data_IF_502333772896
#
_entry.id   IF_502333772896
#
_cell.length_a   1.000
_cell.length_b   1.000
_cell.length_c   1.000
_cell.angle_alpha   90.00
_cell.angle_beta   90.00
_cell.angle_gamma   90.00
#
_symmetry.space_group_name_H-M   'P 1'
#
loop_
_entity.id
_entity.type
_entity.pdbx_description
1 polymer ?
#
# COMPACT_ATOMS: atom_id res chain seq x y z
N UNK A 1 -20.13 10.43 8.47
CA UNK A 1 -18.76 10.61 9.53
C UNK A 1 -18.36 9.81 8.82
N UNK A 2 -17.02 9.94 8.48
CA UNK A 2 -15.79 9.73 7.76
C UNK A 2 -14.24 9.69 8.00
N UNK A 3 -14.18 9.09 9.12
CA UNK A 3 -12.57 9.64 9.84
C UNK A 3 -11.86 8.27 9.11
N UNK A 4 -10.31 8.00 9.50
CA UNK A 4 -9.76 6.88 8.98
C UNK A 4 -10.24 5.60 9.56
N UNK A 5 -10.17 4.22 8.72
CA UNK A 5 -10.61 3.03 8.77
C UNK A 5 -9.80 1.78 8.60
N UNK A 6 -9.69 0.91 9.76
CA UNK A 6 -8.78 -0.55 9.19
C UNK A 6 -9.82 -0.79 7.99
N UNK A 7 -9.00 -0.69 6.78
CA UNK A 7 -9.68 -1.81 5.97
C UNK A 7 -9.12 -3.31 5.97
N UNK A 8 -7.88 -3.74 6.14
CA UNK A 8 -7.39 -4.97 6.77
C UNK A 8 -6.12 -4.84 6.96
N UNK A 9 -5.91 -6.24 8.07
CA UNK A 9 -4.90 -6.32 8.60
C UNK A 9 -3.69 -7.73 7.97
N UNK A 10 -3.16 -7.94 7.95
CA UNK A 10 -2.57 -9.39 7.75
C UNK A 10 -1.21 -8.88 8.42
N UNK A 11 -0.51 -10.91 8.75
CA UNK A 11 0.60 -11.22 8.82
C UNK A 11 1.37 -11.45 7.95
N UNK A 12 2.86 -10.94 7.56
CA UNK A 12 3.46 -11.04 6.72
C UNK A 12 5.20 -11.28 7.07
N UNK A 13 6.03 -11.76 6.29
CA UNK A 13 6.98 -12.24 6.24
C UNK A 13 7.82 -11.24 6.97
N UNK A 14 8.09 -10.86 8.31
CA UNK A 14 9.19 -10.45 9.18
C UNK A 14 7.67 -9.22 10.11
N UNK A 15 6.53 -9.06 9.80
CA UNK A 15 5.90 -8.35 10.24
C UNK A 15 4.41 -8.07 10.13
N UNK A 16 3.91 -7.22 9.87
CA UNK A 16 2.44 -7.22 9.97
C UNK A 16 2.15 -5.68 8.53
N UNK A 17 1.34 -5.98 8.07
CA UNK A 17 0.72 -4.82 6.87
C UNK A 17 -0.44 -4.54 7.66
N UNK A 18 -0.68 -3.33 7.26
CA UNK A 18 -2.02 -2.51 7.93
C UNK A 18 -2.25 -1.87 6.80
N UNK A 19 -3.39 -2.03 6.06
CA UNK A 19 -4.69 -1.20 5.16
C UNK A 19 -5.32 -0.24 5.93
N UNK A 20 -5.40 1.22 5.57
CA UNK A 20 -6.15 1.65 6.08
C UNK A 20 -6.88 2.64 4.87
N UNK A 21 -8.15 3.00 4.89
CA UNK A 21 -8.67 4.26 4.05
C UNK A 21 -9.48 5.40 4.59
N UNK A 22 -9.20 6.32 4.28
CA UNK A 22 -10.44 7.51 4.49
C UNK A 22 -11.60 7.63 3.61
N UNK A 23 -12.92 7.67 3.59
CA UNK A 23 -13.67 7.70 2.79
C UNK A 23 -13.82 9.60 2.85
N UNK A 24 -14.38 10.10 1.23
CA UNK A 24 -14.95 11.03 1.24
C UNK A 24 -15.39 11.19 0.43
N UNK A 25 -16.06 12.43 -0.10
CA UNK A 25 -17.35 12.90 -0.82
C UNK A 25 -17.40 11.91 -2.30
N UNK A 26 -16.27 12.08 -3.18
CA UNK A 26 -16.01 11.34 -4.62
C UNK A 26 -15.16 10.33 -4.49
N UNK A 27 -14.23 10.09 -3.62
CA UNK A 27 -13.31 8.53 -3.33
C UNK A 27 -12.89 8.12 -1.88
N UNK A 28 -11.83 7.28 -2.24
CA UNK A 28 -11.37 6.65 -1.17
C UNK A 28 -9.60 6.75 -1.42
N UNK A 29 -9.12 7.50 -0.27
CA UNK A 29 -7.44 7.46 -0.05
C UNK A 29 -7.14 5.95 0.83
N UNK A 30 -5.88 5.44 0.37
CA UNK A 30 -5.33 4.25 0.88
C UNK A 30 -4.09 4.35 1.29
N UNK A 31 -3.66 3.99 2.82
CA UNK A 31 -2.19 3.99 3.39
C UNK A 31 -2.01 2.71 3.64
N UNK A 32 -0.87 2.30 2.98
CA UNK A 32 0.03 1.08 3.53
C UNK A 32 0.74 1.13 4.43
N UNK A 33 0.70 0.12 5.37
CA UNK A 33 2.06 0.51 6.70
C UNK A 33 2.89 -0.72 6.97
N UNK A 34 3.97 -0.90 7.01
CA UNK A 34 4.70 -1.98 7.15
C UNK A 34 5.01 -1.86 8.53
N UNK A 35 4.33 -2.86 9.55
CA UNK A 35 4.87 -2.78 11.06
C UNK A 35 5.83 -3.91 11.24
N UNK A 36 6.89 -3.82 12.13
CA UNK A 36 7.68 -4.62 12.61
C UNK A 36 6.42 -5.60 13.54
N UNK A 37 7.41 -6.95 14.09
CA UNK A 37 7.04 -7.33 14.87
C UNK A 37 6.17 -6.81 16.44
N UNK A 38 7.22 -5.47 16.71
CA UNK A 38 6.98 -4.72 17.63
C UNK A 38 6.38 -3.86 17.63
N UNK A 39 5.44 -3.73 16.79
CA UNK A 39 4.18 -2.84 16.13
C UNK A 39 4.58 -1.26 15.57
N UNK A 40 5.62 -1.25 15.69
CA UNK A 40 6.76 0.21 14.71
C UNK A 40 6.75 -0.01 13.47
N UNK A 41 6.16 1.13 13.20
CA UNK A 41 5.68 1.35 11.74
C UNK A 41 7.34 1.39 10.87
N UNK A 42 7.54 1.01 9.97
CA UNK A 42 9.07 1.11 9.68
C UNK A 42 8.86 1.23 8.09
N UNK A 43 7.85 1.03 7.71
CA UNK A 43 7.31 1.73 5.85
C UNK A 43 5.95 2.28 5.61
N UNK A 44 6.11 2.87 4.75
CA UNK A 44 4.54 3.04 4.85
C UNK A 44 4.54 3.80 3.32
N UNK A 45 3.50 3.52 2.31
CA UNK A 45 2.98 4.12 0.82
C UNK A 45 1.68 4.52 1.50
N UNK A 46 1.68 5.45 0.50
CA UNK A 46 0.44 6.13 0.19
C UNK A 46 0.20 6.48 -1.15
N UNK A 47 -0.48 6.34 -2.55
CA UNK A 47 -0.43 6.80 -3.39
C UNK A 47 -1.68 8.17 -3.92
N UNK A 48 -0.71 9.32 -4.17
CA UNK A 48 -1.02 10.71 -4.04
C UNK A 48 -1.65 11.16 -5.23
N UNK A 49 -2.06 10.08 -6.65
CA UNK A 49 -2.09 10.06 -7.52
C UNK A 49 -3.92 9.74 -7.98
N UNK A 50 -4.28 9.30 -7.06
CA UNK A 50 -5.45 8.05 -7.28
C UNK A 50 -6.45 8.07 -6.53
N UNK A 51 -7.00 9.60 -6.18
CA UNK A 51 -8.26 9.55 -5.58
C UNK A 51 -9.05 8.79 -6.33
N UNK A 52 -10.18 8.79 -6.12
CA UNK A 52 -11.40 7.79 -6.55
C UNK A 52 -11.10 6.20 -6.48
N UNK A 53 -10.00 5.41 -5.90
CA UNK A 53 -9.84 4.10 -5.99
C UNK A 53 -10.95 3.68 -4.96
N UNK A 54 -11.79 2.84 -5.37
CA UNK A 54 -12.23 1.98 -4.42
C UNK A 54 -11.92 0.20 -4.37
N UNK A 55 -10.81 0.17 -3.78
CA UNK A 55 -11.12 -1.47 -3.04
C UNK A 55 -11.84 -2.37 -3.16
N UNK A 56 -12.04 -3.44 -4.30
CA UNK A 56 -13.69 -4.46 -4.17
C UNK A 56 -12.93 -5.71 -4.01
N UNK A 57 -11.72 -5.87 -3.99
CA UNK A 57 -11.43 -7.12 -3.53
C UNK A 57 -9.60 -7.24 -3.21
N UNK A 58 -9.50 -8.29 -1.91
CA UNK A 58 -7.78 -7.89 -1.42
C UNK A 58 -7.60 -9.30 -1.39
N UNK A 59 -6.90 -9.98 -2.33
CA UNK A 59 -6.46 -11.67 -2.60
C UNK A 59 -4.50 -11.54 -1.88
N UNK A 60 -4.61 -12.63 -1.31
CA UNK A 60 -3.13 -13.13 -0.63
C UNK A 60 -2.48 -13.64 -1.62
N UNK A 61 -1.89 -13.38 -2.53
CA UNK A 61 -1.47 -14.04 -3.65
C UNK A 61 -0.30 -14.92 -2.79
N UNK A 62 1.01 -14.54 -1.66
CA UNK A 62 1.57 -15.47 -1.04
C UNK A 62 1.85 -14.39 0.05
N UNK A 63 2.78 -15.05 1.34
CA UNK A 63 3.34 -14.28 2.43
C UNK A 63 4.08 -12.70 1.96
N UNK A 64 4.17 -12.43 1.48
CA UNK A 64 4.81 -10.87 0.70
C UNK A 64 4.14 -10.33 -0.41
N UNK A 65 3.15 -11.25 -1.34
CA UNK A 65 2.68 -10.15 -2.19
C UNK A 65 0.53 -10.26 -2.05
N UNK A 66 0.32 -8.89 -1.67
CA UNK A 66 -1.11 -8.81 -2.14
C UNK A 66 -1.32 -8.35 -2.79
N UNK A 67 -2.64 -8.43 -3.60
CA UNK A 67 -3.49 -8.24 -4.95
C UNK A 67 -4.61 -7.47 -4.48
N UNK A 68 -4.25 -6.22 -5.18
CA UNK A 68 -5.53 -5.34 -4.71
C UNK A 68 -5.95 -5.10 -6.13
N UNK A 69 -7.54 -5.27 -5.67
CA UNK A 69 -8.43 -5.14 -7.37
C UNK A 69 -9.16 -3.94 -6.70
N UNK A 70 -9.32 -2.25 -7.83
CA UNK A 70 -10.14 -1.68 -7.60
C UNK A 70 -11.31 -1.31 -8.76
N UNK A 71 -12.39 -1.19 -8.10
CA UNK A 71 -13.53 -1.25 -8.87
C UNK A 71 -13.39 -0.01 -9.76
N UNK A 72 -12.69 1.10 -9.19
CA UNK A 72 -13.55 2.28 -10.33
C UNK A 72 -11.71 3.07 -10.16
N UNK A 73 -10.72 3.45 -11.08
CA UNK A 73 -10.46 2.41 -12.63
C UNK A 73 -10.62 0.93 -12.32
N UNK A 74 -11.32 0.09 -13.11
CA UNK A 74 -10.95 -1.38 -13.06
C UNK A 74 -9.67 -1.82 -13.36
N UNK A 75 -8.64 -1.79 -12.15
CA UNK A 75 -6.99 -1.62 -12.28
C UNK A 75 -7.09 -2.92 -11.50
N UNK A 76 -5.64 -3.62 -11.12
CA UNK A 76 -4.99 -4.94 -10.02
C UNK A 76 -3.92 -4.09 -10.03
N UNK A 77 -3.56 -4.01 -8.75
CA UNK A 77 -2.39 -3.46 -8.14
C UNK A 77 -1.53 -4.37 -7.44
N UNK A 78 -0.74 -4.63 -7.24
CA UNK A 78 0.58 -5.22 -6.27
C UNK A 78 1.04 -4.40 -5.27
N UNK A 79 0.66 -4.59 -4.21
CA UNK A 79 1.61 -4.78 -2.94
C UNK A 79 2.56 -5.55 -2.51
N UNK A 80 3.88 -5.72 -2.64
CA UNK A 80 5.29 -6.61 -2.44
C UNK A 80 5.92 -5.92 -1.33
N UNK A 81 6.01 -6.74 -0.79
CA UNK A 81 6.96 -6.80 0.93
C UNK A 81 8.23 -7.24 0.31
N UNK A 82 9.25 -7.22 0.31
CA UNK A 82 10.59 -7.08 0.29
C UNK A 82 11.20 -7.87 1.46
N UNK A 83 11.99 -8.89 0.91
CA UNK A 83 12.84 -9.92 1.88
C UNK A 83 13.93 -9.10 2.62
N UNK A 84 14.30 -8.11 2.12
CA UNK A 84 15.10 -7.51 2.82
C UNK A 84 14.90 -6.02 2.26
N UNK A 85 15.17 -4.68 3.09
CA UNK A 85 14.88 -3.14 2.44
C UNK A 85 15.72 -2.71 1.60
N UNK A 86 15.38 -2.42 0.05
CA UNK A 86 15.97 -1.96 -0.88
C UNK A 86 16.20 -0.43 -0.89
N UNK A 87 17.71 0.32 -1.97
CA UNK A 87 17.11 1.67 -2.08
C UNK A 87 16.34 1.49 -3.60
N UNK A 88 15.52 2.54 -3.23
CA UNK A 88 14.40 3.02 -4.92
C UNK A 88 14.40 4.34 -4.68
N UNK A 89 15.00 5.09 -5.56
CA UNK A 89 14.63 6.64 -5.67
C UNK A 89 14.01 6.96 -6.85
N UNK A 90 13.17 6.57 -7.72
CA UNK A 90 12.31 6.41 -8.56
C UNK A 90 11.61 7.81 -8.10
N UNK A 91 11.23 8.64 -9.25
CA UNK A 91 10.45 9.55 -8.81
C UNK A 91 9.45 9.60 -8.22
N UNK A 92 7.99 8.05 -8.72
CA UNK A 92 7.13 7.58 -8.35
C UNK A 92 7.32 6.96 -7.02
N UNK A 93 8.33 6.36 -6.73
CA UNK A 93 8.58 5.71 -5.66
C UNK A 93 8.93 6.90 -4.34
N UNK A 94 9.23 7.89 -4.31
CA UNK A 94 9.54 9.09 -3.43
C UNK A 94 8.33 10.12 -3.18
N UNK A 95 7.48 9.89 -4.49
CA UNK A 95 6.51 10.60 -4.53
C UNK A 95 5.23 10.14 -3.31
N UNK A 96 4.90 8.43 -3.64
CA UNK A 96 4.62 7.66 -2.25
C UNK A 96 4.73 7.99 -0.51
N UNK A 97 6.02 8.58 -0.71
CA UNK A 97 6.55 8.56 0.97
C UNK A 97 5.96 9.64 1.75
N UNK A 98 5.44 9.54 2.90
CA UNK A 98 5.68 10.32 3.80
C UNK A 98 7.14 10.85 4.18
N UNK A 99 6.92 12.53 4.10
CA UNK A 99 8.49 12.79 4.28
C UNK A 99 9.73 12.20 4.89
N UNK A 100 8.92 11.77 6.57
CA UNK A 100 9.73 11.29 7.72
C UNK A 100 10.60 9.75 6.91
N UNK A 101 9.95 9.47 5.81
CA UNK A 101 10.66 8.23 5.06
C UNK A 101 11.38 8.69 3.71
N UNK A 102 11.65 9.77 3.55
CA UNK A 102 12.57 10.30 1.89
C UNK A 102 13.86 8.66 2.17
N UNK A 103 14.54 9.34 3.37
CA UNK A 103 15.74 8.76 3.27
C UNK A 103 16.08 7.67 3.91
N UNK A 104 15.00 6.64 3.81
CA UNK A 104 14.95 5.04 4.49
C UNK A 104 14.72 4.25 3.29
N UNK A 105 15.43 3.23 3.66
CA UNK A 105 15.55 1.94 2.80
C UNK A 105 13.90 1.85 2.40
N UNK A 106 13.11 0.83 1.37
CA UNK A 106 12.01 0.65 1.37
C UNK A 106 11.90 -0.75 1.64
N UNK A 107 10.82 -1.02 2.16
CA UNK A 107 9.83 -2.72 2.44
C UNK A 107 9.08 -3.17 1.50
N UNK A 108 8.14 -1.88 1.71
CA UNK A 108 7.20 -2.10 0.66
C UNK A 108 7.52 -1.29 -0.54
N UNK A 109 6.89 -1.49 -1.88
CA UNK A 109 6.76 -1.18 -3.39
C UNK A 109 5.23 -1.64 -3.70
N UNK A 110 4.62 -0.60 -4.55
CA UNK A 110 3.29 -0.45 -4.84
C UNK A 110 3.02 -0.43 -6.19
N UNK A 111 2.97 -1.30 -6.71
CA UNK A 111 2.90 -0.85 -8.42
C UNK A 111 1.57 -1.79 -9.43
N UNK A 112 1.01 -0.79 -10.04
CA UNK A 112 -0.22 -1.05 -10.84
C UNK A 112 0.24 -2.19 -11.98
N UNK A 113 -0.46 -3.39 -12.03
CA UNK A 113 -0.81 -4.32 -13.39
C UNK A 113 -1.11 -3.73 -14.52
N UNK A 114 -0.75 -3.42 -15.45
CA UNK A 114 -1.27 -3.64 -16.80
C UNK A 114 -2.27 -4.82 -16.97
N UNK A 115 -3.52 -3.94 -17.79
CA UNK A 115 -4.82 -5.12 -17.30
C UNK A 115 -3.88 -5.84 -18.47
N UNK A 116 -4.48 -7.29 -18.67
CA UNK A 116 -3.90 -8.34 -19.71
C UNK A 116 -4.61 -8.14 -20.79
N UNK A 117 -3.89 -7.69 -22.39
CA UNK A 117 -3.53 -7.40 -23.73
C UNK A 117 -4.60 -8.18 -24.01
#
# INVERSE_FOLDING_TARGET
MEGEQIEAQFKCSGGFLLITSYNYYDGTDYWYYFLNTDLEVKDMIFDPYVSFLYVEKIDIVDLRVLELSFLKPNETWHLVIHSKPIWDFSLSAILKRPFRFIFKKRIMSLFRLKPPS
#
